data_IF_434616394667
#
_entry.id   IF_434616394667
#
_cell.length_a   1.000
_cell.length_b   1.000
_cell.length_c   1.000
_cell.angle_alpha   90.00
_cell.angle_beta   90.00
_cell.angle_gamma   90.00
#
_symmetry.space_group_name_H-M   'P 1'
#
loop_
_entity.id
_entity.type
_entity.pdbx_description
1 polymer ?
#
# COMPACT_ATOMS: atom_id res chain seq x y z
N UNK A 1 14.05 0.79 -18.12
CA UNK A 1 14.17 1.20 -18.94
C UNK A 1 13.89 2.68 -17.89
N UNK A 2 14.46 3.99 -17.87
CA UNK A 2 13.93 5.05 -17.81
C UNK A 2 12.69 5.73 -17.66
N UNK A 3 11.86 5.91 -16.43
CA UNK A 3 10.27 6.20 -16.79
C UNK A 3 10.23 7.50 -18.11
N UNK A 4 11.01 8.56 -18.34
CA UNK A 4 11.14 9.29 -19.41
C UNK A 4 11.18 8.63 -20.85
N UNK A 5 11.58 7.20 -20.75
CA UNK A 5 11.83 6.66 -22.09
C UNK A 5 10.57 6.02 -22.04
N UNK A 6 9.75 5.30 -21.10
CA UNK A 6 8.60 4.76 -20.90
C UNK A 6 7.87 6.20 -22.10
N UNK A 7 8.08 6.60 -20.97
CA UNK A 7 6.60 7.86 -21.86
C UNK A 7 6.94 8.27 -22.92
N UNK A 8 8.41 8.68 -23.30
CA UNK A 8 8.45 8.43 -24.60
C UNK A 8 7.97 7.47 -25.78
N UNK A 9 8.47 6.70 -25.35
CA UNK A 9 8.08 5.39 -26.09
C UNK A 9 6.45 4.88 -26.35
N UNK A 10 6.23 4.99 -25.05
CA UNK A 10 4.04 5.48 -25.37
C UNK A 10 3.60 6.23 -26.06
N UNK A 11 4.32 7.55 -26.19
CA UNK A 11 3.96 8.20 -26.97
C UNK A 11 4.23 8.27 -28.57
N UNK A 12 5.28 7.69 -28.82
CA UNK A 12 5.87 7.59 -30.06
C UNK A 12 4.67 6.37 -30.64
N UNK A 13 4.91 5.10 -29.50
CA UNK A 13 3.76 3.86 -30.25
C UNK A 13 2.18 4.55 -30.74
N UNK A 14 1.70 5.40 -29.91
CA UNK A 14 0.56 5.84 -29.63
C UNK A 14 0.20 6.92 -30.63
N UNK A 15 1.73 7.47 -31.26
CA UNK A 15 1.69 8.29 -32.39
C UNK A 15 2.07 8.03 -33.66
N UNK A 16 2.44 6.78 -33.75
CA UNK A 16 2.19 6.11 -34.79
C UNK A 16 0.92 5.48 -35.19
N UNK A 17 0.47 4.65 -34.02
CA UNK A 17 -1.00 3.95 -34.26
C UNK A 17 -2.15 5.00 -34.40
N UNK A 18 -2.03 5.94 -33.79
CA UNK A 18 -2.68 7.41 -34.50
C UNK A 18 -2.73 7.61 -36.11
N UNK A 19 -1.41 7.65 -36.76
CA UNK A 19 -0.74 8.31 -37.80
C UNK A 19 -1.48 7.49 -38.52
N UNK A 20 -1.16 6.21 -38.30
CA UNK A 20 -1.54 4.54 -39.41
C UNK A 20 -3.16 5.09 -39.18
N UNK A 21 -4.34 5.04 -38.24
CA UNK A 21 -5.44 5.48 -38.45
C UNK A 21 -5.94 6.59 -39.03
N UNK A 22 -5.37 7.19 -38.94
CA UNK A 22 -5.83 8.73 -39.46
C UNK A 22 -5.21 8.64 -40.96
N UNK A 23 -4.00 7.97 -41.50
CA UNK A 23 -3.67 7.33 -42.83
C UNK A 23 -5.08 6.68 -43.57
N UNK A 24 -5.64 5.47 -42.59
CA UNK A 24 -6.64 4.36 -42.82
C UNK A 24 -7.69 5.62 -42.88
N UNK A 25 -7.92 6.27 -42.63
CA UNK A 25 -9.34 7.17 -42.32
C UNK A 25 -9.53 8.08 -43.37
N UNK A 26 -8.23 8.73 -43.69
CA UNK A 26 -8.42 9.62 -44.75
C UNK A 26 -8.79 8.78 -46.19
N UNK A 27 -8.25 7.58 -46.54
CA UNK A 27 -8.12 6.76 -47.56
C UNK A 27 -9.67 6.28 -47.33
N UNK A 28 -10.23 6.43 -46.22
CA UNK A 28 -12.16 6.21 -46.53
C UNK A 28 -13.02 7.36 -46.77
N UNK A 29 -12.47 8.52 -46.55
CA UNK A 29 -12.89 9.51 -46.77
C UNK A 29 -12.98 10.47 -48.55
N UNK A 30 -11.95 9.98 -48.90
CA UNK A 30 -11.94 10.26 -50.61
C UNK A 30 -12.87 10.26 -51.37
N UNK A 31 -14.28 9.11 -50.74
CA UNK A 31 -15.35 8.95 -51.18
C UNK A 31 -16.42 9.65 -51.43
N UNK A 32 -16.92 10.47 -50.84
CA UNK A 32 -18.08 11.28 -50.48
C UNK A 32 -18.07 12.56 -50.55
N UNK A 33 -18.99 13.40 -51.50
CA UNK A 33 -19.49 14.71 -51.67
C UNK A 33 -19.97 15.44 -50.59
N UNK A 34 -19.78 16.59 -50.12
CA UNK A 34 -19.92 17.40 -48.65
C UNK A 34 -21.14 17.76 -48.94
N UNK A 35 -22.79 17.82 -48.36
CA UNK A 35 -23.92 18.95 -47.80
C UNK A 35 -24.55 19.33 -46.80
N UNK A 36 -24.60 20.58 -46.53
CA UNK A 36 -25.54 21.20 -45.41
C UNK A 36 -24.24 21.08 -44.30
N UNK A 37 -24.48 23.05 -44.01
CA UNK A 37 -23.99 23.69 -42.48
C UNK A 37 -23.95 22.80 -41.47
N UNK A 38 -25.51 22.52 -41.34
CA UNK A 38 -26.02 22.07 -40.34
C UNK A 38 -25.89 20.35 -39.74
N UNK A 39 -25.22 20.11 -40.77
CA UNK A 39 -25.01 18.17 -40.75
C UNK A 39 -22.81 18.29 -40.96
N UNK A 40 -22.26 19.50 -40.87
CA UNK A 40 -21.28 19.90 -40.78
C UNK A 40 -20.68 19.58 -39.23
N UNK A 41 -21.48 20.28 -38.20
CA UNK A 41 -21.28 20.75 -37.14
C UNK A 41 -21.49 19.62 -36.05
N UNK A 42 -22.50 19.02 -36.44
CA UNK A 42 -23.22 17.60 -35.67
C UNK A 42 -22.00 16.81 -36.31
N UNK A 43 -21.50 16.91 -37.57
CA UNK A 43 -20.45 15.54 -37.76
C UNK A 43 -19.37 15.67 -37.35
N UNK A 44 -18.46 17.16 -37.19
CA UNK A 44 -17.57 17.37 -36.44
C UNK A 44 -17.49 17.19 -34.96
N UNK A 45 -18.71 17.35 -33.96
CA UNK A 45 -18.71 17.23 -32.63
C UNK A 45 -18.69 15.77 -33.11
N UNK A 46 -18.95 14.99 -33.52
CA UNK A 46 -19.15 13.36 -33.71
C UNK A 46 -17.70 12.71 -34.14
N UNK A 47 -17.04 13.15 -35.30
CA UNK A 47 -15.81 12.83 -35.40
C UNK A 47 -14.73 13.15 -33.70
N UNK A 48 -14.92 14.25 -33.01
CA UNK A 48 -13.95 14.67 -31.92
C UNK A 48 -14.41 13.32 -31.27
N UNK A 49 -15.66 13.22 -30.78
CA UNK A 49 -15.56 12.16 -29.72
C UNK A 49 -15.33 10.62 -30.29
N UNK A 50 -15.32 10.63 -31.41
CA UNK A 50 -14.75 9.03 -31.86
C UNK A 50 -13.25 8.81 -32.12
N UNK A 51 -12.23 10.36 -32.47
CA UNK A 51 -11.47 10.59 -31.81
C UNK A 51 -10.98 9.95 -30.15
N UNK A 52 -11.33 11.13 -29.51
CA UNK A 52 -11.33 10.82 -27.77
C UNK A 52 -11.61 9.35 -27.63
N UNK A 53 -12.34 8.51 -28.19
CA UNK A 53 -12.30 7.01 -27.65
C UNK A 53 -11.72 6.53 -28.04
N UNK A 54 -10.98 6.64 -29.43
CA UNK A 54 -10.06 5.45 -29.98
C UNK A 54 -9.15 5.76 -29.33
N UNK A 55 -8.39 6.48 -29.26
CA UNK A 55 -7.18 7.48 -28.45
C UNK A 55 -6.98 6.89 -27.04
N UNK A 56 -8.58 6.82 -26.73
CA UNK A 56 -8.21 6.61 -25.18
C UNK A 56 -8.27 5.34 -24.59
N UNK A 57 -8.82 4.36 -25.27
CA UNK A 57 -9.05 2.88 -25.57
C UNK A 57 -7.74 2.18 -26.12
N UNK A 58 -7.09 2.86 -26.85
CA UNK A 58 -5.82 2.48 -27.35
C UNK A 58 -4.42 2.86 -26.07
N UNK A 59 -4.50 3.76 -25.27
CA UNK A 59 -3.67 4.25 -24.75
C UNK A 59 -3.61 3.19 -23.40
N UNK A 60 -5.25 3.23 -23.09
CA UNK A 60 -5.32 2.50 -22.35
C UNK A 60 -5.25 0.83 -22.09
N UNK A 61 -5.54 0.75 -23.03
CA UNK A 61 -5.09 -0.94 -23.58
C UNK A 61 -3.87 -1.05 -23.65
N UNK A 62 -2.97 -0.26 -24.22
CA UNK A 62 -1.41 -0.41 -24.12
C UNK A 62 -0.81 -0.25 -22.67
N UNK A 63 -1.29 0.19 -21.58
CA UNK A 63 -1.01 0.86 -20.26
C UNK A 63 -1.30 -0.02 -19.28
N UNK A 64 -2.21 -0.57 -19.63
CA UNK A 64 -3.17 -1.57 -18.47
C UNK A 64 -2.80 -3.39 -19.19
N UNK A 65 -2.99 -3.39 -20.62
CA UNK A 65 -2.62 -4.65 -20.92
C UNK A 65 -1.07 -4.83 -21.05
N UNK A 66 0.16 -3.70 -21.43
CA UNK A 66 1.15 -4.70 -21.96
C UNK A 66 1.79 -3.78 -20.52
N UNK A 67 2.25 -2.47 -20.63
CA UNK A 67 2.99 -2.15 -19.84
C UNK A 67 2.74 -2.03 -18.11
N UNK A 68 2.15 -2.02 -17.49
CA UNK A 68 1.50 -2.14 -16.03
C UNK A 68 1.71 -3.57 -15.38
N UNK A 69 1.31 -4.87 -16.35
CA UNK A 69 1.78 -6.47 -16.23
C UNK A 69 3.30 -6.82 -15.83
N UNK A 70 4.42 -5.67 -17.11
CA UNK A 70 5.65 -5.89 -16.83
C UNK A 70 6.57 -4.97 -15.72
N UNK A 71 5.75 -4.64 -14.83
CA UNK A 71 5.74 -4.27 -13.83
C UNK A 71 6.46 -2.79 -13.60
N UNK A 72 6.99 -2.07 -14.64
CA UNK A 72 7.33 -0.82 -14.58
C UNK A 72 6.38 0.39 -14.15
N UNK A 73 5.20 0.17 -14.16
CA UNK A 73 4.46 1.22 -12.96
C UNK A 73 4.57 1.23 -11.87
N UNK A 74 5.14 0.18 -11.11
CA UNK A 74 4.94 -0.55 -9.56
C UNK A 74 5.64 0.11 -8.97
N UNK A 75 6.95 0.19 -9.26
CA UNK A 75 7.82 1.12 -8.31
C UNK A 75 6.97 2.71 -8.07
N UNK A 76 6.34 3.70 -8.96
CA UNK A 76 6.11 4.67 -8.71
C UNK A 76 4.86 4.12 -8.33
N UNK A 77 3.62 3.08 -8.46
CA UNK A 77 2.49 3.15 -7.77
C UNK A 77 2.74 2.65 -6.33
N UNK A 78 3.89 2.09 -6.28
CA UNK A 78 4.34 2.25 -4.41
C UNK A 78 4.86 3.21 -4.10
N UNK A 79 5.38 4.11 -4.50
CA UNK A 79 5.90 5.84 -4.25
C UNK A 79 4.91 6.14 -3.81
N UNK A 80 3.77 6.52 -4.90
CA UNK A 80 2.64 6.67 -4.51
C UNK A 80 1.11 6.27 -3.29
N UNK A 81 1.75 5.05 -3.25
CA UNK A 81 1.21 4.57 -1.91
C UNK A 81 1.69 4.89 -0.48
N UNK A 82 3.27 4.58 -0.40
CA UNK A 82 3.64 5.89 0.03
C UNK A 82 3.54 6.90 0.80
N UNK A 83 3.18 8.26 -0.26
CA UNK A 83 3.19 9.11 -0.05
C UNK A 83 1.40 9.34 0.14
N UNK A 84 0.75 8.35 -0.11
CA UNK A 84 -0.58 8.62 0.64
C UNK A 84 -0.66 8.12 2.17
N UNK A 85 -0.22 7.14 2.24
CA UNK A 85 0.19 6.10 3.65
C UNK A 85 0.66 7.29 4.71
N UNK A 86 1.45 8.19 4.53
CA UNK A 86 1.85 9.73 5.34
C UNK A 86 1.48 10.55 4.86
N UNK A 87 0.05 10.85 4.11
CA UNK A 87 -0.51 11.87 4.53
C UNK A 87 -1.88 11.77 4.93
N UNK A 88 -2.00 10.68 5.46
CA UNK A 88 -3.30 10.35 5.77
C UNK A 88 -3.39 11.12 7.18
N UNK A 89 -4.48 11.51 7.77
CA UNK A 89 -5.24 12.42 8.91
C UNK A 89 -4.39 11.37 10.17
N UNK A 90 -3.83 11.90 11.40
CA UNK A 90 -2.84 11.37 12.21
C UNK A 90 -4.38 10.61 13.54
N UNK A 91 -3.91 9.52 13.59
CA UNK A 91 -4.32 8.66 14.66
C UNK A 91 -3.71 8.88 15.86
N UNK A 92 -4.42 8.36 17.12
CA UNK A 92 -4.12 8.21 18.27
C UNK A 92 -3.32 7.40 18.87
N UNK A 93 -2.26 7.22 19.10
CA UNK A 93 -1.54 5.38 19.29
C UNK A 93 -2.23 4.14 19.41
N UNK A 94 -1.84 3.66 20.42
CA UNK A 94 -2.77 2.18 20.38
C UNK A 94 -2.54 1.80 21.87
N UNK A 95 -3.51 2.32 22.74
CA UNK A 95 -3.67 2.06 24.53
C UNK A 95 -3.65 0.49 25.19
N UNK A 96 -4.33 -0.22 23.99
CA UNK A 96 -4.04 -1.52 24.41
C UNK A 96 -2.73 -2.45 24.56
N UNK A 97 -1.81 -1.59 23.83
CA UNK A 97 -0.40 -2.08 23.30
C UNK A 97 0.73 -1.40 24.49
N UNK A 98 1.42 -1.92 24.98
CA UNK A 98 2.57 -1.61 25.62
C UNK A 98 4.03 -2.65 25.15
N UNK A 99 4.85 -1.66 24.60
CA UNK A 99 5.94 -2.72 23.85
C UNK A 99 7.48 -2.25 25.31
N UNK A 100 7.86 -3.39 25.87
CA UNK A 100 8.86 -3.29 26.18
C UNK A 100 9.76 -3.75 25.32
N UNK A 101 10.91 -2.37 25.32
CA UNK A 101 11.90 -2.66 24.05
C UNK A 101 13.43 -3.26 25.11
N UNK A 102 14.00 -3.72 24.20
CA UNK A 102 15.84 -4.35 24.81
C UNK A 102 16.64 -3.18 23.75
N UNK A 103 17.04 -1.81 24.72
CA UNK A 103 17.71 -0.75 23.84
C UNK A 103 19.95 -1.64 23.53
N UNK A 104 19.73 -0.30 22.96
CA UNK A 104 21.58 -1.27 23.85
C UNK A 104 22.15 -0.70 25.46
N UNK A 105 21.80 -0.08 25.76
CA UNK A 105 21.81 0.27 26.80
C UNK A 105 21.79 -0.87 28.12
N UNK A 106 20.61 -1.04 27.59
CA UNK A 106 20.28 -2.12 28.07
C UNK A 106 21.29 -4.09 28.21
N UNK A 107 21.70 -4.25 26.68
CA UNK A 107 22.47 -5.01 26.59
C UNK A 107 23.75 -4.46 27.52
N UNK A 108 24.15 -4.03 27.51
CA UNK A 108 24.61 -3.38 28.24
C UNK A 108 24.84 -3.50 29.64
N UNK A 109 24.00 -3.08 30.22
CA UNK A 109 23.14 -3.23 31.49
C UNK A 109 23.67 -4.60 32.37
N UNK A 110 22.93 -5.54 31.30
CA UNK A 110 22.95 -7.01 31.45
C UNK A 110 24.10 -7.53 31.20
N UNK A 111 25.35 -7.08 30.59
CA UNK A 111 26.61 -7.79 30.57
C UNK A 111 27.42 -7.12 31.84
N UNK A 112 27.14 -5.72 32.66
CA UNK A 112 27.57 -5.33 33.95
C UNK A 112 26.95 -6.08 34.74
N UNK A 113 25.88 -6.51 35.00
CA UNK A 113 25.21 -7.94 35.52
C UNK A 113 25.90 -9.11 35.99
N UNK A 114 25.94 -9.46 34.54
CA UNK A 114 26.62 -10.74 34.31
C UNK A 114 26.08 -11.33 34.19
N UNK A 115 24.58 -10.96 33.48
CA UNK A 115 23.26 -11.90 33.22
C UNK A 115 23.91 -12.30 31.44
N UNK A 116 23.95 -13.94 31.76
CA UNK A 116 24.67 -14.59 30.67
C UNK A 116 23.46 -14.45 29.57
N UNK A 117 23.44 -14.10 28.32
CA UNK A 117 23.10 -13.60 26.81
C UNK A 117 23.13 -14.75 25.68
N UNK A 118 24.14 -15.45 25.76
CA UNK A 118 24.50 -16.14 24.60
C UNK A 118 24.32 -15.65 23.19
N UNK A 119 24.81 -14.41 23.47
CA UNK A 119 24.40 -13.73 21.77
C UNK A 119 23.08 -13.47 21.67
N UNK A 120 21.96 -13.64 22.77
CA UNK A 120 21.06 -13.31 22.39
C UNK A 120 20.77 -11.65 22.65
N UNK A 121 19.38 -10.79 22.57
CA UNK A 121 19.59 -9.45 23.22
C UNK A 121 19.25 -9.78 24.94
N UNK A 122 18.03 -10.91 24.96
CA UNK A 122 17.68 -10.88 26.29
C UNK A 122 17.92 -11.98 27.04
N UNK A 123 18.85 -11.98 28.13
CA UNK A 123 19.23 -13.01 29.13
C UNK A 123 18.28 -14.36 29.11
N UNK A 124 18.40 -14.88 30.09
CA UNK A 124 17.06 -16.24 30.64
C UNK A 124 16.84 -15.51 31.97
N UNK A 125 18.25 -14.67 32.70
CA UNK A 125 17.33 -14.28 34.34
C UNK A 125 16.71 -12.39 33.67
N UNK A 126 17.06 -11.70 32.92
CA UNK A 126 16.76 -10.69 32.48
C UNK A 126 15.03 -11.00 32.17
N UNK A 127 14.73 -11.97 31.13
CA UNK A 127 13.61 -12.53 30.76
C UNK A 127 12.57 -13.41 31.86
N UNK A 128 13.00 -13.71 33.11
CA UNK A 128 12.87 -14.41 34.11
C UNK A 128 11.99 -13.53 34.83
N UNK A 129 13.01 -12.29 35.64
CA UNK A 129 12.82 -11.39 35.92
C UNK A 129 11.31 -10.32 35.82
N UNK A 130 11.85 -9.86 34.20
CA UNK A 130 10.41 -9.44 33.76
C UNK A 130 9.23 -9.75 33.34
N UNK A 131 9.04 -11.32 33.32
CA UNK A 131 7.73 -12.36 33.26
C UNK A 131 7.46 -12.36 34.25
N UNK A 132 8.12 -12.48 35.41
CA UNK A 132 7.31 -12.65 36.65
C UNK A 132 6.80 -10.80 37.09
N UNK A 133 7.69 -9.60 37.28
CA UNK A 133 6.63 -8.36 37.22
C UNK A 133 5.70 -8.48 35.96
N UNK A 134 5.64 -9.07 35.23
CA UNK A 134 4.94 -8.35 34.04
C UNK A 134 3.15 -9.36 34.47
N UNK A 135 3.70 -10.44 34.40
CA UNK A 135 2.79 -11.70 35.45
C UNK A 135 1.64 -11.03 36.39
N UNK A 136 2.56 -10.18 37.18
CA UNK A 136 1.69 -10.15 38.93
C UNK A 136 0.61 -8.76 38.64
N UNK A 137 0.85 -8.15 37.46
CA UNK A 137 -0.03 -6.91 36.64
C UNK A 137 -0.89 -7.99 35.87
N UNK A 138 -1.15 -9.09 35.92
CA UNK A 138 -2.49 -9.59 34.77
C UNK A 138 -2.25 -8.89 33.44
N UNK A 139 -1.30 -9.16 33.04
CA UNK A 139 -1.55 -8.76 31.08
C UNK A 139 -2.77 -9.35 30.77
N UNK A 140 -2.95 -9.22 29.83
CA UNK A 140 -3.91 -10.01 28.43
C UNK A 140 -3.23 -10.84 28.22
N UNK A 141 -2.18 -10.67 27.16
CA UNK A 141 -0.97 -11.73 25.73
C UNK A 141 0.37 -10.85 25.94
N UNK A 142 1.38 -11.57 26.43
CA UNK A 142 2.46 -11.43 26.20
C UNK A 142 3.48 -12.35 25.06
N UNK A 143 3.79 -11.13 24.08
CA UNK A 143 3.95 -11.35 22.96
C UNK A 143 5.67 -10.98 22.75
N UNK A 144 6.58 -12.51 23.10
CA UNK A 144 8.11 -12.12 22.73
C UNK A 144 8.99 -12.21 21.16
N UNK A 145 8.88 -11.28 20.84
CA UNK A 145 9.07 -11.09 19.83
C UNK A 145 11.04 -10.93 19.39
N UNK A 146 11.67 -12.08 20.31
CA UNK A 146 12.98 -12.41 20.64
C UNK A 146 13.11 -13.79 20.35
N UNK A 147 14.24 -13.98 19.21
CA UNK A 147 14.35 -15.55 19.22
C UNK A 147 14.64 -16.32 20.10
N UNK A 148 14.56 -17.09 20.63
CA UNK A 148 14.88 -18.25 21.88
C UNK A 148 15.20 -19.38 21.30
N UNK A 149 15.89 -20.21 20.11
CA UNK A 149 16.59 -21.08 19.42
C UNK A 149 17.32 -22.24 20.60
N UNK A 150 17.79 -21.66 21.78
CA UNK A 150 18.30 -22.51 22.65
C UNK A 150 16.98 -22.92 23.98
N UNK A 151 18.23 -24.11 24.87
CA UNK A 151 17.58 -24.36 25.43
C UNK A 151 17.29 -23.12 27.05
N UNK A 152 16.86 -23.10 27.60
CA UNK A 152 16.19 -22.60 28.79
C UNK A 152 17.49 -22.76 30.08
N UNK A 153 18.20 -22.04 30.18
CA UNK A 153 19.48 -22.34 31.80
C UNK A 153 19.06 -22.74 32.70
N UNK A 154 18.88 -24.29 32.91
CA UNK A 154 18.62 -24.87 33.82
C UNK A 154 18.87 -24.14 35.45
N UNK A 155 19.27 -22.70 35.79
CA UNK A 155 19.35 -22.18 36.48
C UNK A 155 18.31 -20.89 36.79
N UNK A 156 17.42 -21.26 35.37
CA UNK A 156 15.79 -20.33 35.95
C UNK A 156 15.14 -21.44 35.60
N UNK A 157 14.35 -22.26 36.50
CA UNK A 157 13.11 -23.64 36.52
C UNK A 157 12.14 -22.88 36.03
N UNK A 158 12.09 -21.43 37.31
CA UNK A 158 10.64 -20.94 36.78
C UNK A 158 10.50 -20.28 35.59
N UNK A 159 11.32 -20.03 34.98
CA UNK A 159 11.30 -19.26 33.20
C UNK A 159 10.80 -20.80 32.11
N UNK A 160 11.23 -21.47 32.71
CA UNK A 160 10.44 -23.18 31.71
C UNK A 160 9.28 -23.13 31.43
N UNK A 161 8.83 -23.03 33.18
CA UNK A 161 7.30 -23.31 33.81
C UNK A 161 6.74 -22.35 33.08
N UNK A 162 7.73 -21.38 32.62
CA UNK A 162 6.93 -19.99 32.43
C UNK A 162 6.39 -20.15 30.62
N UNK A 163 7.38 -20.85 29.78
CA UNK A 163 7.52 -21.37 28.72
C UNK A 163 6.20 -23.07 28.37
N UNK A 164 6.43 -23.34 29.52
CA UNK A 164 4.97 -24.17 29.91
C UNK A 164 3.88 -23.92 30.04
N UNK A 165 3.53 -23.20 30.67
CA UNK A 165 2.17 -23.29 31.49
C UNK A 165 1.97 -21.91 31.14
N UNK A 166 2.51 -20.69 31.03
CA UNK A 166 1.90 -19.58 30.59
C UNK A 166 1.22 -19.24 29.61
N UNK A 167 -0.36 -18.99 29.51
CA UNK A 167 -1.23 -19.10 28.56
C UNK A 167 -1.15 -18.08 27.38
N UNK A 168 -0.63 -17.09 27.93
CA UNK A 168 -0.60 -15.64 27.64
C UNK A 168 0.64 -15.62 27.00
N UNK A 169 1.76 -16.23 27.18
CA UNK A 169 3.27 -16.01 26.58
C UNK A 169 3.31 -16.67 25.13
N UNK A 170 3.23 -15.89 24.03
CA UNK A 170 3.43 -16.16 22.99
C UNK A 170 4.73 -15.93 22.58
N UNK A 171 5.54 -17.00 21.92
CA UNK A 171 7.03 -17.03 21.27
C UNK A 171 6.76 -16.73 19.69
N UNK A 172 8.16 -16.21 19.51
CA UNK A 172 8.15 -16.46 18.15
C UNK A 172 9.09 -17.36 17.05
N UNK A 173 9.34 -17.84 16.13
CA UNK A 173 10.48 -18.25 15.30
C UNK A 173 10.22 -17.47 14.01
N UNK A 174 10.71 -18.07 13.01
CA UNK A 174 11.21 -17.99 11.49
C UNK A 174 11.32 -19.46 10.87
N UNK A 175 10.09 -19.91 9.72
CA UNK A 175 9.99 -20.38 8.59
C UNK A 175 11.55 -19.34 7.88
N UNK A 176 11.86 -21.12 7.65
CA UNK A 176 13.40 -20.83 6.42
C UNK A 176 14.64 -20.25 7.43
N UNK A 177 14.35 -19.60 8.87
CA UNK A 177 15.41 -18.72 9.54
C UNK A 177 15.47 -18.84 11.01
N UNK A 178 14.93 -19.04 11.99
CA UNK A 178 15.80 -19.36 13.23
C UNK A 178 14.23 -20.35 14.07
N UNK A 179 14.83 -21.30 14.49
CA UNK A 179 13.98 -22.36 14.61
C UNK A 179 13.43 -22.00 16.38
N UNK A 180 12.42 -22.24 16.24
CA UNK A 180 11.18 -22.15 17.57
C UNK A 180 12.31 -22.99 18.84
N UNK A 181 11.83 -21.88 20.44
CA UNK A 181 12.21 -22.72 21.41
C UNK A 181 12.15 -24.20 21.32
N UNK A 182 13.03 -24.70 21.98
CA UNK A 182 13.02 -26.09 21.86
C UNK A 182 12.07 -26.74 23.12
N UNK A 183 11.48 -25.93 24.10
CA UNK A 183 11.03 -26.31 25.19
C UNK A 183 9.51 -26.33 24.90
N UNK A 184 9.04 -25.94 23.75
CA UNK A 184 7.80 -25.54 22.82
C UNK A 184 7.44 -26.59 22.05
N UNK A 185 6.89 -27.53 22.76
CA UNK A 185 6.23 -28.68 22.11
C UNK A 185 4.82 -29.05 20.75
N UNK A 186 4.85 -29.39 19.98
CA UNK A 186 3.56 -29.48 19.41
C UNK A 186 1.67 -29.38 19.73
N UNK A 187 1.75 -29.44 21.54
CA UNK A 187 0.56 -29.47 21.75
C UNK A 187 0.62 -27.97 22.39
N UNK A 188 1.72 -26.92 22.45
CA UNK A 188 1.64 -25.19 22.65
C UNK A 188 2.26 -24.97 21.10
N UNK A 189 2.07 -25.28 20.28
CA UNK A 189 1.73 -24.85 18.61
C UNK A 189 0.85 -23.44 18.92
N UNK A 190 0.10 -23.25 19.31
CA UNK A 190 -1.12 -22.44 19.52
C UNK A 190 -0.22 -21.41 20.34
N UNK A 191 0.95 -21.90 20.82
CA UNK A 191 1.61 -20.56 21.61
C UNK A 191 2.85 -19.92 21.02
N UNK A 192 2.98 -20.35 19.65
CA UNK A 192 3.88 -20.28 18.61
C UNK A 192 3.56 -19.62 17.55
N UNK A 193 4.16 -18.45 16.93
CA UNK A 193 3.75 -17.26 15.94
C UNK A 193 5.17 -17.41 14.93
N UNK A 194 5.36 -17.70 13.81
CA UNK A 194 6.05 -16.63 12.70
C UNK A 194 6.44 -15.70 12.59
N UNK A 195 7.71 -14.49 13.12
CA UNK A 195 8.23 -13.14 12.92
C UNK A 195 8.87 -12.62 11.02
N UNK A 196 8.36 -13.88 10.47
CA UNK A 196 8.77 -13.15 9.13
C UNK A 196 7.41 -12.48 8.50
N UNK A 197 8.33 -11.53 8.01
CA UNK A 197 7.27 -10.19 6.94
C UNK A 197 8.33 -10.23 5.59
N UNK A 198 7.27 -10.20 5.19
CA UNK A 198 7.21 -9.67 3.50
C UNK A 198 7.53 -8.57 2.87
N UNK A 199 8.73 -8.74 2.49
CA UNK A 199 9.76 -6.89 1.93
C UNK A 199 9.46 -7.25 0.55
N UNK A 200 9.36 -6.31 0.02
CA UNK A 200 9.07 -5.37 -1.22
C UNK A 200 10.69 -5.59 -2.58
N UNK A 201 10.78 -4.98 -3.19
CA UNK A 201 12.08 -5.54 -3.86
C UNK A 201 13.10 -4.42 -3.38
N UNK A 202 12.34 -3.28 -3.06
CA UNK A 202 12.95 -1.85 -2.36
C UNK A 202 13.42 -1.82 -0.98
N UNK A 203 13.06 -2.99 -0.25
CA UNK A 203 13.10 -3.76 0.99
C UNK A 203 12.20 -3.11 2.26
N UNK A 204 10.91 -2.35 1.58
CA UNK A 204 9.97 -1.53 2.12
C UNK A 204 8.95 -2.67 2.99
N UNK A 205 8.78 -2.85 3.76
CA UNK A 205 7.80 -3.60 4.55
C UNK A 205 6.23 -2.76 4.08
N UNK A 206 5.53 -2.84 3.03
CA UNK A 206 3.86 -2.24 3.07
C UNK A 206 2.92 -3.95 3.45
N UNK A 207 3.68 -5.04 3.65
CA UNK A 207 2.68 -6.32 3.51
C UNK A 207 2.87 -6.90 4.69
N UNK A 208 1.84 -7.52 5.43
CA UNK A 208 2.53 -8.23 6.77
C UNK A 208 1.36 -9.66 6.31
N UNK A 209 2.18 -11.23 7.27
CA UNK A 209 2.16 -11.97 6.80
C UNK A 209 0.76 -12.35 7.73
N UNK A 210 -0.29 -13.32 7.68
CA UNK A 210 -1.74 -13.74 8.70
C UNK A 210 -1.29 -15.38 8.84
N UNK A 211 -0.84 -15.76 7.57
CA UNK A 211 -0.44 -17.45 7.39
C UNK A 211 0.48 -17.68 6.50
N UNK A 212 1.11 -18.52 6.42
CA UNK A 212 2.01 -19.93 5.74
C UNK A 212 2.57 -21.03 5.86
N UNK A 213 2.78 -21.80 5.03
CA UNK A 213 3.29 -22.99 4.78
C UNK A 213 4.34 -23.03 6.27
N UNK A 214 4.44 -24.07 7.47
CA UNK A 214 4.99 -24.52 8.02
C UNK A 214 6.30 -25.10 7.86
N UNK A 215 7.51 -24.96 8.42
CA UNK A 215 8.60 -25.85 8.31
C UNK A 215 9.12 -26.84 9.33
N UNK A 216 10.16 -27.63 10.04
CA UNK A 216 10.76 -28.06 10.41
C UNK A 216 11.40 -26.74 12.02
N UNK A 217 11.47 -25.89 11.34
CA UNK A 217 12.29 -24.95 12.03
C UNK A 217 11.15 -24.02 12.67
N UNK A 218 9.80 -23.60 11.91
CA UNK A 218 8.98 -23.19 12.60
C UNK A 218 7.22 -23.32 12.49
N UNK A 219 7.52 -24.83 12.96
CA UNK A 219 6.31 -25.44 12.71
C UNK A 219 4.77 -24.73 13.07
N UNK A 220 4.65 -23.84 13.37
CA UNK A 220 3.66 -22.83 13.23
C UNK A 220 2.92 -22.35 11.82
N UNK A 221 1.76 -22.59 11.49
CA UNK A 221 1.10 -21.36 10.16
C UNK A 221 0.79 -20.59 10.46
N UNK A 222 0.42 -20.08 11.41
CA UNK A 222 0.05 -18.95 12.00
C UNK A 222 1.45 -17.34 11.99
N UNK A 223 0.99 -16.58 12.14
CA UNK A 223 1.87 -15.01 12.08
C UNK A 223 2.05 -14.97 13.49
N UNK A 224 3.28 -14.48 14.08
CA UNK A 224 3.33 -13.46 15.24
C UNK A 224 2.26 -12.61 15.89
N UNK A 225 1.83 -11.89 14.78
CA UNK A 225 1.33 -10.79 15.27
C UNK A 225 -0.27 -11.46 15.06
N UNK A 226 -0.75 -12.49 14.58
CA UNK A 226 -2.07 -12.73 14.40
C UNK A 226 -2.24 -13.65 15.17
N UNK A 227 -1.60 -14.51 15.67
CA UNK A 227 -1.19 -15.15 17.45
C UNK A 227 -1.83 -14.60 18.39
N UNK A 228 -1.02 -13.19 18.79
CA UNK A 228 -0.85 -12.23 19.76
C UNK A 228 -2.47 -12.04 19.81
N UNK A 229 -2.89 -11.18 18.12
CA UNK A 229 -4.21 -10.82 18.28
C UNK A 229 -5.06 -11.76 18.61
N UNK A 230 -5.07 -13.07 18.53
CA UNK A 230 -6.13 -13.85 18.64
C UNK A 230 -6.20 -14.36 19.88
N UNK A 231 -4.90 -14.56 20.50
CA UNK A 231 -4.93 -14.79 22.17
C UNK A 231 -5.81 -13.20 22.91
N UNK A 232 -5.56 -11.96 22.59
CA UNK A 232 -6.24 -10.97 22.65
C UNK A 232 -7.80 -11.15 22.81
N UNK A 233 -8.06 -11.02 21.51
CA UNK A 233 -9.78 -11.47 20.69
C UNK A 233 -10.38 -12.43 21.48
N UNK A 234 -9.61 -13.46 22.21
CA UNK A 234 -10.15 -15.03 22.61
C UNK A 234 -10.99 -14.28 23.82
N UNK A 235 -10.73 -13.65 24.78
CA UNK A 235 -10.78 -12.90 25.99
C UNK A 235 -11.97 -12.00 25.94
N UNK A 236 -12.33 -11.47 24.63
CA UNK A 236 -13.74 -10.47 24.40
C UNK A 236 -14.74 -11.56 23.89
N UNK A 237 -15.55 -10.67 24.56
CA UNK A 237 -17.32 -11.39 24.14
C UNK A 237 -17.89 -11.02 22.82
N UNK A 238 -18.80 -11.92 22.78
CA UNK A 238 -19.16 -11.41 21.33
C UNK A 238 -18.49 -11.67 19.62
N UNK A 239 -17.47 -12.36 19.85
CA UNK A 239 -16.00 -12.31 18.94
C UNK A 239 -16.25 -13.84 18.54
N UNK A 240 -16.64 -14.63 17.53
CA UNK A 240 -16.34 -15.54 16.87
C UNK A 240 -15.04 -15.55 16.28
N UNK A 241 -14.51 -17.04 16.40
CA UNK A 241 -13.25 -17.51 16.34
C UNK A 241 -12.62 -17.20 14.74
N UNK A 242 -11.31 -17.46 14.91
CA UNK A 242 -10.93 -17.27 13.70
C UNK A 242 -11.66 -18.30 12.46
N UNK A 243 -11.97 -17.96 11.52
CA UNK A 243 -12.80 -18.95 10.45
C UNK A 243 -11.83 -18.66 9.24
N UNK A 244 -12.16 -19.87 7.98
CA UNK A 244 -12.18 -19.57 6.98
C UNK A 244 -13.28 -19.67 5.93
N UNK A 245 -13.56 -18.68 4.57
CA UNK A 245 -14.82 -18.35 4.33
C UNK A 245 -14.82 -19.67 2.84
N UNK A 246 -15.92 -19.69 2.32
CA UNK A 246 -15.82 -20.78 1.28
C UNK A 246 -15.18 -20.08 0.30
N UNK A 247 -14.68 -18.65 0.10
CA UNK A 247 -13.84 -18.57 -0.75
C UNK A 247 -11.93 -18.52 -0.45
N UNK A 248 -12.20 -19.25 1.05
CA UNK A 248 -11.07 -19.26 1.55
C UNK A 248 -9.98 -18.14 1.86
N UNK A 249 -10.88 -16.85 2.32
CA UNK A 249 -10.35 -15.57 3.30
C UNK A 249 -10.73 -16.27 4.64
N UNK A 250 -9.69 -15.76 5.29
CA UNK A 250 -9.63 -15.27 7.01
C UNK A 250 -10.49 -14.76 7.59
N UNK A 251 -11.33 -15.16 8.33
CA UNK A 251 -12.50 -14.12 8.84
C UNK A 251 -12.29 -14.19 10.02
N UNK A 252 -12.22 -12.93 10.94
CA UNK A 252 -12.47 -12.76 12.78
C UNK A 252 -12.99 -12.35 13.03
N UNK A 253 -14.63 -12.78 14.11
CA UNK A 253 -15.48 -12.12 13.94
C UNK A 253 -16.50 -11.80 12.86
N UNK A 254 -17.23 -10.56 12.62
CA UNK A 254 -17.97 -10.40 11.76
C UNK A 254 -16.64 -9.84 10.38
N UNK A 255 -15.36 -9.56 10.27
CA UNK A 255 -14.46 -9.10 9.54
C UNK A 255 -13.37 -9.83 8.90
N UNK A 256 -13.49 -9.63 7.20
CA UNK A 256 -13.02 -10.48 6.38
C UNK A 256 -11.67 -9.83 5.98
N UNK A 257 -10.33 -10.47 6.48
CA UNK A 257 -8.75 -10.18 5.83
C UNK A 257 -8.90 -10.16 3.91
N UNK A 258 -8.94 -9.47 3.77
CA UNK A 258 -8.57 -9.19 2.12
C UNK A 258 -6.98 -10.47 1.63
N UNK A 259 -7.29 -11.12 1.05
CA UNK A 259 -6.23 -11.76 0.64
C UNK A 259 -5.68 -11.25 -0.28
N UNK A 260 -4.22 -10.64 -0.31
CA UNK A 260 -3.61 -10.10 -1.25
C UNK A 260 -3.22 -11.34 -2.73
N UNK A 261 -3.55 -10.77 -3.89
CA UNK A 261 -3.27 -11.43 -4.91
C UNK A 261 -2.50 -10.42 -6.17
N UNK A 262 -1.65 -11.44 -6.83
CA UNK A 262 -0.61 -10.68 -7.82
C UNK A 262 -0.60 -9.42 -8.16
N UNK A 263 -1.85 -8.77 -8.92
CA UNK A 263 -2.35 -7.35 -9.82
C UNK A 263 -3.34 -7.02 -8.18
N UNK A 264 -3.06 -7.11 -7.09
CA UNK A 264 -3.43 -6.36 -6.15
C UNK A 264 -3.43 -4.80 -5.93
N UNK A 265 -3.81 -4.20 -6.58
CA UNK A 265 -3.91 -2.23 -6.33
C UNK A 265 -2.12 -2.29 -7.50
N UNK A 266 -1.51 -1.17 -6.87
CA UNK A 266 -0.19 -1.33 -7.61
C UNK A 266 0.60 -2.52 -7.63
N UNK A 267 0.68 -3.29 -7.19
CA UNK A 267 1.18 -4.47 -6.89
C UNK A 267 1.06 -5.25 -8.76
N UNK A 268 2.48 -6.16 -8.79
CA UNK A 268 2.08 -6.93 -9.79
C UNK A 268 3.38 -7.67 -9.67
N UNK A 269 2.91 -8.77 -8.61
CA UNK A 269 4.04 -9.93 -8.14
C UNK A 269 4.25 -10.50 -8.64
N UNK A 270 5.37 -11.04 -8.75
CA UNK A 270 5.90 -12.28 -9.79
C UNK A 270 5.23 -14.00 -8.05
N UNK A 271 4.98 -14.86 -8.87
CA UNK A 271 4.49 -16.22 -8.25
C UNK A 271 5.41 -16.26 -6.58
N UNK A 272 6.56 -16.11 -6.57
CA UNK A 272 7.68 -16.62 -5.65
C UNK A 272 7.32 -14.66 -4.33
N UNK A 273 6.90 -13.70 -4.84
CA UNK A 273 6.35 -13.44 -3.72
C UNK A 273 4.89 -13.02 -3.32
N UNK A 274 3.82 -14.05 -3.75
CA UNK A 274 3.00 -14.02 -3.29
C UNK A 274 3.07 -15.51 -3.09
N UNK A 275 3.10 -15.21 -1.63
CA UNK A 275 3.36 -16.60 -0.71
C UNK A 275 2.71 -16.37 0.26
N UNK A 276 1.79 -17.50 1.00
CA UNK A 276 1.16 -17.74 1.93
C UNK A 276 0.04 -17.03 1.86
N UNK A 277 -1.02 -16.76 3.36
CA UNK A 277 -1.84 -15.42 3.18
C UNK A 277 -1.38 -13.55 3.45
N UNK A 278 -1.32 -13.45 2.65
CA UNK A 278 -0.73 -11.66 2.69
C UNK A 278 -1.46 -11.15 2.69
N UNK A 279 -1.51 -9.55 3.64
CA UNK A 279 -3.24 -8.23 3.89
C UNK A 279 -1.64 -7.09 3.43
N UNK A 280 -2.71 -6.26 3.06
CA UNK A 280 -1.31 -4.99 2.90
C UNK A 280 -1.55 -4.49 4.35
N UNK A 281 -0.35 -3.58 4.83
CA UNK A 281 -0.33 -3.37 6.35
C UNK A 281 -0.41 -1.87 6.21
N UNK A 282 -1.90 -1.46 7.02
CA UNK A 282 -2.25 -0.30 7.37
C UNK A 282 -1.99 0.12 8.62
N UNK A 283 -0.72 1.03 8.31
CA UNK A 283 0.09 1.37 9.44
C UNK A 283 -0.32 2.56 9.92
N UNK A 284 -0.36 2.90 11.26
CA UNK A 284 -1.00 3.86 12.07
C UNK A 284 -0.55 5.35 11.99
N UNK A 285 -1.23 6.43 11.35
CA UNK A 285 -0.59 7.51 10.90
C UNK A 285 -0.14 8.34 12.25
N UNK A 286 0.76 8.77 12.31
CA UNK A 286 1.20 9.35 14.20
C UNK A 286 1.80 9.98 14.01
N UNK A 287 1.75 11.25 15.16
CA UNK A 287 2.95 12.23 15.16
C UNK A 287 4.37 12.01 15.17
N UNK A 288 5.31 13.04 14.82
CA UNK A 288 6.43 12.38 14.66
C UNK A 288 7.56 11.91 15.90
N UNK A 289 6.76 12.56 17.01
CA UNK A 289 7.07 12.08 18.27
C UNK A 289 6.52 11.43 19.06
N UNK A 290 5.64 10.27 18.34
CA UNK A 290 4.92 9.33 19.11
C UNK A 290 5.10 8.08 18.56
N UNK A 291 5.03 7.13 19.22
CA UNK A 291 4.99 5.67 18.75
C UNK A 291 3.60 5.28 18.74
N UNK A 292 3.55 3.89 17.85
CA UNK A 292 2.74 3.16 18.29
C UNK A 292 2.00 2.96 19.37
N UNK A 293 2.74 2.85 20.73
CA UNK A 293 2.28 1.81 21.64
C UNK A 293 3.23 2.57 22.90
N UNK A 294 2.76 3.27 23.90
CA UNK A 294 3.58 2.89 24.84
C UNK A 294 4.86 2.18 25.06
N UNK A 295 6.28 3.03 24.91
CA UNK A 295 7.77 1.99 25.36
C UNK A 295 8.12 2.43 26.59
N UNK A 296 8.67 1.53 26.81
CA UNK A 296 9.54 1.10 28.26
C UNK A 296 10.31 0.06 28.23
N UNK A 297 12.24 0.85 28.99
CA UNK A 297 13.16 -0.36 28.48
C UNK A 297 12.94 -1.46 29.53
N UNK A 298 14.06 -2.25 29.26
CA UNK A 298 13.88 -3.89 29.92
C UNK A 298 14.37 -3.30 31.41
N UNK A 299 15.47 -1.85 31.27
CA UNK A 299 16.27 -1.52 32.77
C UNK A 299 15.39 -1.18 33.57
N UNK A 300 14.34 -0.04 33.22
CA UNK A 300 13.21 0.37 33.44
C UNK A 300 12.09 -0.48 34.32
N UNK A 301 12.33 -1.46 33.76
CA UNK A 301 10.82 -2.10 34.66
C UNK A 301 12.32 -3.35 35.21
N UNK A 302 13.56 -3.70 35.51
CA UNK A 302 14.18 -4.48 36.12
C UNK A 302 14.56 -3.92 37.56
N UNK A 303 14.94 -2.37 37.13
CA UNK A 303 15.60 -1.37 38.88
C UNK A 303 14.46 -1.07 39.23
N UNK A 304 12.95 -0.73 38.72
CA UNK A 304 11.80 -0.45 38.84
C UNK A 304 10.93 0.68 38.78
N UNK A 305 12.33 1.81 38.10
CA UNK A 305 11.77 3.21 38.01
C UNK A 305 10.19 3.42 37.69
N UNK A 306 9.43 2.36 36.57
CA UNK A 306 7.76 2.47 37.00
C UNK A 306 6.86 1.57 37.65
N UNK A 307 7.34 1.14 38.54
CA UNK A 307 6.72 0.51 39.46
C UNK A 307 5.49 0.75 39.64
N UNK A 308 5.60 2.20 39.97
CA UNK A 308 3.90 2.87 40.34
C UNK A 308 3.15 2.20 39.58
N UNK A 309 3.88 3.17 38.35
CA UNK A 309 2.50 2.83 37.20
C UNK A 309 2.19 1.51 36.13
N UNK A 310 3.12 0.37 36.52
CA UNK A 310 3.20 -1.23 36.27
C UNK A 310 1.82 -1.69 35.93
N UNK A 311 1.01 -1.55 37.20
CA UNK A 311 -0.09 -2.45 37.12
C UNK A 311 -1.17 -1.56 35.87
N UNK A 312 -0.95 -0.25 35.99
CA UNK A 312 -2.36 0.53 34.66
C UNK A 312 -1.88 0.34 33.30
N UNK A 313 -0.40 -0.12 33.18
CA UNK A 313 0.48 -0.13 31.62
C UNK A 313 0.61 -1.51 31.23
N UNK A 314 -0.13 -2.40 32.35
CA UNK A 314 0.15 -4.17 31.71
C UNK A 314 -1.54 -4.78 31.81
N UNK A 315 -1.79 -4.63 32.91
CA UNK A 315 -3.47 -5.13 33.22
C UNK A 315 -4.33 -5.24 32.30
N UNK A 316 -4.91 -6.18 31.84
CA UNK A 316 -5.22 -5.94 30.63
C UNK A 316 -5.22 -5.76 29.01
N UNK A 317 -3.29 -5.57 28.80
CA UNK A 317 -3.04 -5.42 27.82
C UNK A 317 -2.36 -6.08 27.20
N UNK A 318 -1.68 -6.22 25.72
CA UNK A 318 -0.92 -6.36 25.39
C UNK A 318 0.46 -5.92 25.77
N UNK A 319 1.09 -6.91 25.92
CA UNK A 319 3.05 -6.61 25.99
C UNK A 319 3.64 -7.50 24.75
N UNK A 320 4.48 -6.36 24.46
CA UNK A 320 5.69 -6.65 23.05
C UNK A 320 6.61 -6.87 23.63
N UNK A 321 7.34 -7.53 23.51
CA UNK A 321 9.12 -7.75 24.36
C UNK A 321 9.95 -8.02 23.08
N UNK A 322 10.15 -6.85 22.74
CA UNK A 322 11.72 -6.94 21.35
C UNK A 322 12.56 -5.69 21.70
N UNK A 323 13.53 -5.89 20.59
CA UNK A 323 15.05 -5.49 20.44
C UNK A 323 14.94 -3.70 19.83
N UNK A 324 15.29 -2.87 20.64
CA UNK A 324 15.45 -1.56 19.69
C UNK A 324 17.04 -1.17 19.91
N UNK A 325 17.69 -2.17 19.58
CA UNK A 325 19.31 -1.71 19.33
C UNK A 325 19.95 -1.76 17.96
N UNK A 326 19.98 -0.77 17.38
CA UNK A 326 20.67 -0.58 15.40
C UNK A 326 21.50 -1.14 15.60
N UNK A 327 22.39 -1.30 16.80
CA UNK A 327 24.15 -1.37 16.64
C UNK A 327 24.46 -2.61 16.86
N UNK A 328 23.88 -3.21 17.71
CA UNK A 328 23.72 -5.01 18.36
C UNK A 328 22.67 -5.68 17.56
N UNK A 329 21.84 -5.34 17.03
CA UNK A 329 20.63 -5.82 16.71
C UNK A 329 20.22 -5.37 15.11
N UNK A 330 20.48 -6.00 13.98
CA UNK A 330 19.78 -5.46 12.66
C UNK A 330 18.43 -5.70 12.81
N UNK A 331 17.38 -5.58 13.87
CA UNK A 331 16.02 -6.03 13.18
C UNK A 331 15.07 -4.83 13.02
N UNK A 332 15.59 -3.79 12.15
CA UNK A 332 15.95 -2.22 11.69
C UNK A 332 14.83 -2.86 10.14
N UNK A 333 13.79 -1.72 9.72
CA UNK A 333 13.47 -2.37 8.15
C UNK A 333 12.97 -1.31 7.96
N UNK A 334 12.84 -0.75 6.50
CA UNK A 334 12.35 0.29 6.12
C UNK A 334 10.81 0.22 5.80
N UNK A 335 10.04 1.17 6.13
CA UNK A 335 8.96 1.57 6.12
C UNK A 335 8.26 2.42 4.75
N UNK A 336 6.84 2.69 4.51
CA UNK A 336 6.70 3.60 4.33
C UNK A 336 6.78 5.22 4.63
N UNK A 337 7.11 5.26 5.84
CA UNK A 337 7.59 6.72 6.01
C UNK A 337 8.67 7.03 6.01
N UNK A 338 9.72 6.03 5.39
CA UNK A 338 11.00 6.55 4.83
C UNK A 338 12.30 6.21 5.81
N UNK A 339 11.85 5.74 6.87
CA UNK A 339 12.55 5.73 7.90
C UNK A 339 12.78 4.22 8.35
N UNK A 340 13.90 3.67 8.98
CA UNK A 340 13.76 2.74 9.44
C UNK A 340 13.30 2.38 10.71
N UNK A 341 12.58 1.34 10.88
CA UNK A 341 11.58 0.98 12.64
C UNK A 341 11.91 -0.27 12.64
N UNK A 342 12.17 -0.24 14.40
CA UNK A 342 12.42 -1.35 14.59
C UNK A 342 11.52 -2.77 14.27
N UNK A 343 11.76 -4.26 14.73
CA UNK A 343 11.05 -5.18 14.11
C UNK A 343 9.83 -5.28 14.99
N UNK A 344 10.29 -5.28 16.34
CA UNK A 344 9.04 -5.31 17.26
C UNK A 344 7.84 -3.79 17.20
N UNK A 345 8.13 -2.99 16.67
CA UNK A 345 7.00 -1.72 16.62
C UNK A 345 6.41 -2.02 15.02
N UNK A 346 7.04 -2.73 14.18
CA UNK A 346 6.17 -2.99 12.78
C UNK A 346 5.79 -4.32 13.61
N UNK A 347 5.84 -5.14 14.13
CA UNK A 347 4.60 -6.37 14.88
C UNK A 347 3.67 -5.34 15.71
N UNK A 348 3.75 -4.68 16.62
CA UNK A 348 2.96 -3.95 16.94
C UNK A 348 1.78 -3.11 16.26
N UNK A 349 2.30 -2.63 14.78
CA UNK A 349 1.76 -2.24 13.86
C UNK A 349 0.60 -3.05 13.35
N UNK A 350 0.88 -4.11 13.09
CA UNK A 350 0.50 -5.51 12.84
C UNK A 350 -0.30 -5.82 13.84
N UNK A 351 -0.36 -6.15 14.95
CA UNK A 351 -1.20 -6.56 15.73
C UNK A 351 -2.17 -5.22 16.14
N UNK A 352 -2.11 -4.31 16.10
CA UNK A 352 -2.80 -2.82 16.42
C UNK A 352 -4.04 -2.96 15.06
N UNK A 353 -3.27 -3.36 13.83
CA UNK A 353 -4.04 -3.81 12.55
C UNK A 353 -5.38 -4.16 12.93
N UNK A 354 -4.91 -5.51 13.47
CA UNK A 354 -5.91 -7.02 13.19
C UNK A 354 -6.83 -6.70 14.34
N UNK A 355 -6.42 -5.83 15.31
CA UNK A 355 -7.46 -6.31 17.06
C UNK A 355 -8.33 -4.66 16.53
N UNK A 356 -7.95 -3.41 16.04
CA UNK A 356 -8.63 -2.41 15.81
C UNK A 356 -9.34 -2.18 14.44
N UNK A 357 -9.20 -3.63 13.50
CA UNK A 357 -10.11 -3.59 12.35
C UNK A 357 -11.53 -4.69 13.28
N UNK A 358 -11.41 -5.51 14.32
CA UNK A 358 -12.14 -6.62 14.52
C UNK A 358 -13.04 -5.76 15.65
N UNK A 359 -12.33 -4.62 16.38
CA UNK A 359 -13.22 -4.22 17.54
C UNK A 359 -13.56 -2.85 17.18
N UNK A 360 -12.73 -1.65 16.27
CA UNK A 360 -13.24 -0.61 16.66
C UNK A 360 -13.38 -0.23 14.73
N UNK A 361 -13.79 -1.30 13.79
CA UNK A 361 -14.23 -0.93 12.56
C UNK A 361 -13.02 -0.19 11.97
N UNK A 362 -11.78 -0.47 12.63
CA UNK A 362 -10.57 0.01 11.56
C UNK A 362 -10.76 -0.43 9.63
N UNK A 363 -10.69 0.65 9.07
CA UNK A 363 -10.64 0.00 7.35
C UNK A 363 -9.20 -1.01 7.31
N UNK A 364 -9.23 -2.18 6.81
CA UNK A 364 -7.96 -2.94 6.19
C UNK A 364 -8.26 -2.01 4.57
N UNK A 365 -6.66 -2.48 4.40
CA UNK A 365 -6.88 -1.73 3.46
C UNK A 365 -7.13 -2.73 1.92
N UNK A 366 -7.97 -2.05 1.07
CA UNK A 366 -8.81 -3.14 0.15
C UNK A 366 -8.13 -2.52 -1.32
N UNK A 367 -8.23 -3.26 -2.22
CA UNK A 367 -8.15 -2.60 -3.95
C UNK A 367 -9.33 -3.13 -5.27
N UNK A 368 -9.55 -2.27 -5.85
CA UNK A 368 -10.58 -2.96 -7.24
C UNK A 368 -9.65 -3.86 -7.80
N UNK A 369 -10.80 -5.13 -8.83
CA UNK A 369 -10.31 -6.02 -9.85
C UNK A 369 -9.81 -5.15 -10.73
N UNK A 370 -9.20 -5.79 -11.39
CA UNK A 370 -8.57 -5.25 -13.17
C UNK A 370 -9.44 -4.40 -13.49
N UNK A 371 -10.54 -5.27 -13.61
CA UNK A 371 -11.41 -4.57 -14.82
C UNK A 371 -11.59 -3.42 -14.48
N UNK A 372 -12.48 -3.35 -13.11
CA UNK A 372 -12.85 -1.93 -12.83
C UNK A 372 -12.05 -0.69 -12.80
N UNK A 373 -10.53 -1.22 -12.02
CA UNK A 373 -9.47 -0.16 -12.28
C UNK A 373 -8.92 -0.10 -13.59
N UNK A 374 -9.29 -0.48 -14.91
CA UNK A 374 -9.15 -0.62 -16.54
C UNK A 374 -10.17 0.85 -16.76
N UNK A 375 -11.65 0.33 -15.89
CA UNK A 375 -13.10 1.11 -16.59
C UNK A 375 -12.55 2.26 -16.07
N UNK A 376 -11.76 2.34 -14.64
CA UNK A 376 -11.90 3.85 -14.12
C UNK A 376 -10.47 4.83 -14.63
N UNK A 377 -9.18 3.96 -15.37
CA UNK A 377 -8.27 4.69 -15.66
C UNK A 377 -8.91 5.03 -16.94
N UNK A 378 -9.82 4.80 -18.25
CA UNK A 378 -10.41 4.65 -19.37
C UNK A 378 -11.19 5.80 -19.22
N UNK A 379 -11.97 5.60 -17.98
CA UNK A 379 -13.54 6.83 -18.33
C UNK A 379 -12.79 7.99 -17.77
N UNK A 380 -11.50 8.41 -17.46
CA UNK A 380 -10.41 9.73 -16.67
C UNK A 380 -9.95 10.18 -17.83
N UNK A 381 -9.41 9.33 -18.95
CA UNK A 381 -8.62 9.50 -20.08
C UNK A 381 -9.62 9.85 -21.34
N UNK A 382 -10.79 9.74 -21.26
CA UNK A 382 -11.90 9.50 -21.69
C UNK A 382 -12.59 10.84 -21.95
N UNK A 383 -12.92 11.24 -20.68
CA UNK A 383 -13.31 12.40 -20.55
C UNK A 383 -12.78 13.59 -20.59
N UNK A 384 -11.18 13.86 -20.00
CA UNK A 384 -10.08 14.64 -20.38
C UNK A 384 -10.30 14.99 -21.53
N UNK A 385 -10.26 14.01 -22.35
CA UNK A 385 -9.74 13.90 -24.01
C UNK A 385 -11.01 14.60 -24.73
N UNK A 386 -11.84 14.64 -23.97
CA UNK A 386 -13.66 15.66 -24.60
C UNK A 386 -13.23 16.47 -24.07
N UNK A 387 -12.48 16.87 -23.30
CA UNK A 387 -13.15 17.74 -22.27
C UNK A 387 -11.80 18.87 -23.10
N UNK A 388 -10.67 18.77 -23.32
CA UNK A 388 -9.55 19.35 -23.90
C UNK A 388 -9.89 20.33 -25.49
N UNK A 389 -11.30 19.26 -26.26
CA UNK A 389 -11.30 19.83 -27.07
C UNK A 389 -12.56 21.03 -27.13
N UNK A 390 -12.77 21.32 -25.89
CA UNK A 390 -13.66 22.44 -26.15
C UNK A 390 -13.01 24.10 -25.85
N UNK A 391 -11.60 23.35 -25.41
CA UNK A 391 -10.85 24.94 -25.36
C UNK A 391 -9.48 24.51 -26.70
N UNK A 392 -9.93 25.87 -26.66
CA UNK A 392 -8.40 26.23 -28.06
C UNK A 392 -7.17 26.63 -27.57
N UNK A 393 -6.99 27.09 -26.15
CA UNK A 393 -5.67 27.77 -26.02
C UNK A 393 -5.16 27.06 -25.00
N UNK A 394 -3.68 26.61 -25.57
CA UNK A 394 -2.87 25.70 -24.64
C UNK A 394 -2.64 25.89 -23.37
N UNK A 395 -2.78 27.17 -22.49
CA UNK A 395 -3.10 27.28 -21.32
C UNK A 395 -4.23 26.97 -20.50
N UNK A 396 -5.72 26.78 -21.57
CA UNK A 396 -6.75 26.59 -20.98
C UNK A 396 -6.87 25.04 -21.15
N UNK A 397 -5.58 24.28 -22.22
CA UNK A 397 -6.09 22.50 -21.82
C UNK A 397 -4.87 22.26 -20.78
N UNK A 398 -4.12 22.96 -21.19
CA UNK A 398 -3.08 22.73 -19.44
C UNK A 398 -3.84 22.90 -18.17
N UNK A 399 -4.85 24.14 -17.79
CA UNK A 399 -5.33 24.05 -16.33
C UNK A 399 -6.87 23.19 -16.73
N UNK A 400 -7.45 22.44 -17.22
CA UNK A 400 -8.44 21.39 -17.92
C UNK A 400 -7.09 20.28 -17.13
N UNK A 401 -6.17 20.16 -17.54
CA UNK A 401 -5.65 18.62 -17.21
C UNK A 401 -4.98 18.97 -15.57
N UNK A 402 -4.87 20.09 -15.49
CA UNK A 402 -4.13 19.93 -13.90
C UNK A 402 -5.12 19.75 -13.23
N UNK A 403 -6.53 20.66 -13.72
CA UNK A 403 -7.50 20.19 -12.46
C UNK A 403 -7.89 19.05 -12.04
N UNK A 404 -8.09 18.20 -13.76
CA UNK A 404 -8.10 16.63 -13.78
C UNK A 404 -7.45 16.00 -12.52
N UNK A 405 -6.03 16.55 -12.72
CA UNK A 405 -5.43 15.78 -11.53
C UNK A 405 -5.27 15.82 -10.18
N UNK A 406 -6.03 17.33 -10.20
CA UNK A 406 -5.92 17.73 -8.95
C UNK A 406 -7.38 16.65 -7.93
N UNK A 407 -8.41 16.77 -8.90
CA UNK A 407 -9.48 16.34 -8.90
C UNK A 407 -9.23 14.54 -8.18
N UNK A 408 -8.51 13.83 -9.26
CA UNK A 408 -8.18 12.30 -9.28
C UNK A 408 -7.21 12.10 -8.20
N UNK A 409 -6.73 12.72 -7.80
CA UNK A 409 -5.55 13.16 -6.61
C UNK A 409 -6.18 13.16 -5.32
N UNK A 410 -7.99 13.86 -5.35
CA UNK A 410 -8.43 14.30 -3.97
C UNK A 410 -9.28 12.80 -3.94
N UNK A 411 -9.69 12.21 -5.14
CA UNK A 411 -10.49 11.38 -5.03
C UNK A 411 -9.61 9.76 -4.61
N UNK A 412 -9.03 9.65 -4.62
CA UNK A 412 -7.66 8.94 -4.47
C UNK A 412 -7.17 9.09 -2.75
N UNK A 413 -7.12 10.31 -2.90
CA UNK A 413 -6.61 10.40 -1.34
C UNK A 413 -7.91 10.43 -0.39
N UNK A 414 -9.08 10.91 -0.32
CA UNK A 414 -10.50 10.19 0.16
C UNK A 414 -10.76 9.01 0.35
N UNK A 415 -10.40 7.95 -0.63
CA UNK A 415 -10.51 6.72 -0.74
C UNK A 415 -9.67 6.02 -0.02
N UNK A 416 -8.31 6.64 -0.15
CA UNK A 416 -7.27 5.27 0.93
C UNK A 416 -7.43 6.29 2.08
N UNK A 417 -8.13 6.85 2.84
CA UNK A 417 -8.45 7.34 4.32
C UNK A 417 -9.43 6.37 4.46
N UNK A 418 -10.46 6.18 3.32
CA UNK A 418 -11.44 5.00 3.79
C UNK A 418 -10.53 3.62 3.35
N UNK A 419 -9.64 3.25 3.47
CA UNK A 419 -8.49 2.21 3.25
C UNK A 419 -9.01 1.63 1.54
N UNK A 420 -9.24 2.16 0.57
CA UNK A 420 -9.27 2.20 -0.84
C UNK A 420 -7.68 2.68 -1.60
N UNK A 421 -7.08 1.67 -1.86
CA UNK A 421 -5.96 2.09 -2.50
C UNK A 421 -6.41 2.09 -4.09
N UNK A 422 -6.84 3.38 -4.65
CA UNK A 422 -7.43 3.09 -6.36
C UNK A 422 -5.93 3.65 -7.35
N UNK A 423 -5.65 3.13 -8.66
CA UNK A 423 -4.86 3.68 -9.23
C UNK A 423 -3.99 4.88 -9.79
N UNK A 424 -4.16 5.61 -9.06
CA UNK A 424 -3.83 6.55 -9.37
C UNK A 424 -2.59 6.92 -10.13
N UNK A 425 -1.79 6.62 -10.44
CA UNK A 425 -0.48 6.65 -11.54
C UNK A 425 -0.83 6.29 -12.43
N UNK A 426 -1.25 5.34 -12.79
CA UNK A 426 -2.05 4.60 -14.63
C UNK A 426 -3.16 5.94 -14.88
N UNK A 427 -3.76 5.95 -13.70
CA UNK A 427 -4.90 7.17 -14.48
C UNK A 427 -4.17 8.55 -14.68
N UNK A 428 -3.11 8.73 -13.90
CA UNK A 428 -2.45 10.10 -14.45
C UNK A 428 -1.82 10.05 -15.97
N UNK A 429 -1.32 8.86 -16.04
CA UNK A 429 -0.40 8.41 -17.30
C UNK A 429 -1.62 8.58 -18.24
N UNK A 430 -2.34 7.61 -18.40
CA UNK A 430 -3.11 8.10 -19.37
C UNK A 430 -4.38 8.70 -19.43
N UNK A 431 -4.44 9.74 -18.50
CA UNK A 431 -5.17 10.62 -19.19
C UNK A 431 -4.22 11.80 -19.65
N UNK A 432 -2.67 11.90 -19.31
CA UNK A 432 -1.76 12.72 -19.96
C UNK A 432 -1.67 12.53 -21.59
N UNK A 433 -1.22 10.96 -21.59
CA UNK A 433 -1.15 10.42 -22.97
C UNK A 433 -2.29 10.81 -24.01
N UNK A 434 -3.39 10.18 -23.23
CA UNK A 434 -4.74 10.99 -23.95
C UNK A 434 -4.83 12.69 -24.94
N UNK A 435 -4.74 13.25 -23.89
CA UNK A 435 -4.47 14.59 -24.12
C UNK A 435 -3.78 14.67 -24.97
N UNK A 436 -2.54 14.99 -24.93
CA UNK A 436 -1.17 15.18 -25.69
C UNK A 436 -1.79 14.18 -27.48
N UNK A 437 -2.03 13.17 -27.48
CA UNK A 437 -2.31 12.26 -28.45
C UNK A 437 -3.34 12.71 -29.02
N UNK A 438 -4.48 13.11 -28.38
CA UNK A 438 -5.90 14.17 -28.98
C UNK A 438 -5.42 15.43 -29.46
N UNK A 439 -4.66 16.00 -29.03
CA UNK A 439 -4.06 17.48 -29.21
C UNK A 439 -3.40 17.15 -31.33
N UNK A 440 -2.34 16.07 -31.30
CA UNK A 440 -1.72 16.24 -32.30
C UNK A 440 -2.77 15.56 -33.73
N UNK A 441 -3.72 14.75 -33.29
CA UNK A 441 -4.64 13.94 -34.01
C UNK A 441 -5.95 14.50 -34.32
N UNK A 442 -5.86 15.94 -34.07
CA UNK A 442 -6.87 17.08 -34.44
C UNK A 442 -6.31 18.17 -35.13
N UNK A 443 -6.15 18.42 -36.25
CA UNK A 443 -5.32 19.75 -36.91
C UNK A 443 -6.69 20.82 -36.56
N UNK A 444 -5.67 21.80 -36.15
CA UNK A 444 -6.27 23.32 -35.65
C UNK A 444 -6.93 23.61 -37.14
N UNK A 445 -8.29 23.52 -37.11
CA UNK A 445 -8.66 24.32 -38.09
C UNK A 445 -8.71 25.77 -37.98
N UNK A 446 -7.78 26.33 -38.67
CA UNK A 446 -8.22 27.57 -39.12
C UNK A 446 -9.00 27.89 -40.13
N UNK A 447 -9.87 28.83 -39.73
CA UNK A 447 -11.12 29.36 -40.58
C UNK A 447 -10.40 30.48 -40.81
N UNK A 448 -10.01 30.47 -42.14
CA UNK A 448 -9.63 31.75 -43.15
C UNK A 448 -10.54 32.24 -43.75
N UNK A 449 -10.79 33.13 -43.13
CA UNK A 449 -11.97 34.32 -43.73
C UNK A 449 -11.82 34.19 -45.33
N UNK A 450 -12.41 34.13 -46.31
CA UNK A 450 -12.90 33.51 -47.53
C UNK A 450 -13.23 35.23 -47.83
N UNK A 451 -12.45 36.32 -48.37
CA UNK A 451 -12.51 37.63 -48.88
C UNK A 451 -13.26 37.20 -50.27
N UNK A 452 -14.58 36.98 -50.26
CA UNK A 452 -15.12 37.32 -51.98
C UNK A 452 -14.92 38.47 -51.96
N UNK A 453 -14.20 38.86 -53.05
CA UNK A 453 -14.31 40.40 -53.83
C UNK A 453 -15.08 40.03 -55.25
N UNK A 454 -16.39 40.71 -55.04
CA UNK A 454 -17.18 40.41 -56.18
C UNK A 454 -16.90 41.19 -56.96
N UNK A 455 -16.73 41.01 -58.27
CA UNK A 455 -16.67 41.76 -59.53
C UNK A 455 -17.95 42.19 -60.06
N UNK A 456 -17.65 43.89 -60.10
CA UNK A 456 -18.83 44.28 -60.79
C UNK A 456 -18.39 44.66 -62.17
N UNK A 457 -18.42 44.33 -63.19
CA UNK A 457 -18.91 44.89 -64.56
C UNK A 457 -20.15 45.81 -64.60
N UNK A 458 -19.38 47.13 -65.64
CA UNK A 458 -20.20 48.18 -65.96
C UNK A 458 -19.55 48.64 -67.20
N UNK A 459 -20.79 48.67 -67.70
CA UNK A 459 -19.98 48.61 -69.80
C UNK A 459 -20.94 49.98 -69.60
N UNK A 460 -20.09 50.53 -70.49
CA UNK A 460 -20.32 52.13 -71.33
C UNK A 460 -21.59 52.78 -71.39
N UNK A 461 -21.50 54.23 -71.78
CA UNK A 461 -21.53 54.69 -73.11
C UNK A 461 -20.65 56.00 -73.67
N UNK A 462 -20.73 55.98 -74.90
CA UNK A 462 -19.67 56.82 -75.51
C UNK A 462 -20.72 58.10 -75.78
N UNK A 463 -19.82 59.38 -75.51
CA UNK A 463 -19.85 60.70 -76.42
C UNK A 463 -20.88 61.71 -76.30
N UNK A 464 -20.74 63.02 -76.66
CA UNK A 464 -19.70 63.69 -77.05
C UNK A 464 -19.44 65.43 -77.03
N UNK A 465 -17.92 65.90 -76.80
CA UNK A 465 -18.06 67.07 -77.24
C UNK A 465 -17.47 68.24 -76.30
N UNK A 466 -16.14 68.39 -76.98
CA UNK A 466 -15.63 70.07 -76.86
C UNK A 466 -15.64 70.89 -75.69
N UNK A 467 -14.11 71.25 -75.37
CA UNK A 467 -13.74 72.25 -75.29
C UNK A 467 -12.27 72.21 -75.98
#
# INVERSE_FOLDING_TARGET
>A
MDFLNLISALTAAATALITVLRFMRETENTTEPASGNGKIRSSLQMKKFQTAFLVSVIIVGLLMGIVRPIRILQPSELAAFDHLMRSRPIEQPDSRLLVVTVTEDDLEYQDQKNMERNAASLSSQALDKILRKLNQHQPRVIGLDIFRNFNVNPKFPELAKQFQKNDRLIATCSVGGTKAPPIITPKQYERLGFSNVPKDSNGVIRRQFLGMASDKRCPTQLSFSLQVALRYLQEESGISPITQTSDQKLQIGKVIFPKLVSDAGGYQLPRSEELGYQILLNYRSLKADQSIAQQITLTDILEGSHDAKLPSLVNDRIILIGTNAPKSFGDFHMTPYGTEMPGVLIQAHMVSQIISAVLDQRPLLWWWPQVSEMIWVWLWAFFVGILIEYWRSLISRALVVIIAIGILSGLCFLAFIQGGWLPLIPTILGLMLTAVCVVIALPHVQITPTTSITSTTSTTPTTPSNR
#
